data_IF_231035923306
#
_entry.id   IF_231035923306
#
_cell.length_a   1.000
_cell.length_b   1.000
_cell.length_c   1.000
_cell.angle_alpha   90.00
_cell.angle_beta   90.00
_cell.angle_gamma   90.00
#
_symmetry.space_group_name_H-M   'P 1'
#
loop_
_entity.id
_entity.type
_entity.pdbx_description
1 polymer ?
#
# COMPACT_ATOMS: atom_id res chain seq x y z
N UNK A 1 -16.77 -12.67 -16.78
CA UNK A 1 -15.38 -13.16 -15.63
C UNK A 1 -14.15 -12.63 -16.64
N UNK A 2 -13.56 -10.96 -15.96
CA UNK A 2 -12.70 -10.54 -16.40
C UNK A 2 -11.34 -11.16 -16.52
N UNK A 3 -10.42 -11.67 -17.18
CA UNK A 3 -9.20 -12.06 -17.26
C UNK A 3 -8.56 -11.56 -15.97
N UNK A 4 -8.50 -10.20 -15.50
CA UNK A 4 -7.65 -9.64 -14.48
C UNK A 4 -7.92 -9.92 -13.39
N UNK A 5 -8.84 -10.88 -13.13
CA UNK A 5 -9.63 -11.80 -12.09
C UNK A 5 -9.14 -12.70 -11.04
N UNK A 6 -8.29 -12.99 -12.45
CA UNK A 6 -7.41 -14.21 -12.15
C UNK A 6 -5.96 -13.56 -11.45
N UNK A 7 -6.20 -12.50 -11.17
CA UNK A 7 -5.19 -12.12 -10.53
C UNK A 7 -5.57 -12.16 -9.20
N UNK A 8 -4.77 -12.85 -7.85
CA UNK A 8 -5.58 -12.90 -6.71
C UNK A 8 -5.30 -11.68 -6.01
N UNK A 9 -4.38 -10.90 -5.64
CA UNK A 9 -4.36 -9.69 -5.48
C UNK A 9 -5.26 -8.42 -6.35
N UNK A 10 -5.47 -8.38 -7.15
CA UNK A 10 -6.37 -7.44 -8.19
C UNK A 10 -7.96 -7.67 -7.51
N UNK A 11 -8.11 -9.45 -7.60
CA UNK A 11 -9.49 -9.91 -7.27
C UNK A 11 -9.77 -9.26 -5.61
N UNK A 12 -8.62 -9.30 -5.02
CA UNK A 12 -8.84 -8.89 -3.51
C UNK A 12 -8.71 -7.26 -3.54
N UNK A 13 -8.67 -6.16 -4.14
CA UNK A 13 -8.53 -4.88 -4.16
C UNK A 13 -10.17 -4.81 -4.96
N UNK A 14 -10.52 -5.50 -6.04
CA UNK A 14 -11.79 -5.43 -6.44
C UNK A 14 -12.77 -5.77 -5.52
N UNK A 15 -12.37 -6.90 -4.87
CA UNK A 15 -13.39 -7.47 -4.15
C UNK A 15 -13.71 -6.16 -2.21
N UNK A 16 -12.17 -5.70 -1.88
CA UNK A 16 -12.53 -4.24 -1.01
C UNK A 16 -13.32 -3.45 -1.13
N UNK A 17 -12.97 -2.36 -2.62
CA UNK A 17 -14.04 -1.65 -3.46
C UNK A 17 -15.44 -2.03 -3.44
N UNK A 18 -15.65 -3.27 -3.55
CA UNK A 18 -17.22 -3.60 -4.00
C UNK A 18 -17.56 -4.10 -2.60
N UNK A 19 -17.11 -4.04 -1.48
CA UNK A 19 -17.97 -4.77 0.17
C UNK A 19 -18.63 -3.67 0.59
N UNK A 20 -18.70 -1.97 0.66
CA UNK A 20 -19.58 -1.53 0.89
C UNK A 20 -20.83 -1.71 0.39
N UNK A 21 -21.23 -2.67 -1.03
CA UNK A 21 -22.56 -2.75 -1.12
C UNK A 21 -23.05 -3.80 -1.72
N UNK A 22 -22.14 -4.97 -0.63
CA UNK A 22 -22.74 -6.74 -0.82
C UNK A 22 -23.62 -6.51 0.16
N UNK A 23 -24.61 -5.61 0.78
CA UNK A 23 -25.92 -5.49 1.63
C UNK A 23 -26.98 -4.68 0.95
N UNK A 24 -26.68 -4.29 0.04
CA UNK A 24 -27.26 -2.75 -1.02
C UNK A 24 -27.61 -3.58 -2.00
N UNK A 25 -26.71 -4.17 -3.05
CA UNK A 25 -27.16 -4.87 -4.01
C UNK A 25 -27.38 -6.27 -4.03
N UNK A 26 -28.08 -6.60 -5.00
CA UNK A 26 -27.88 -8.26 -5.29
C UNK A 26 -27.06 -8.81 -5.97
N UNK A 27 -26.52 -9.90 -5.75
CA UNK A 27 -25.40 -10.49 -5.82
C UNK A 27 -24.80 -10.78 -7.61
N UNK A 28 -25.93 -10.74 -8.03
CA UNK A 28 -25.41 -10.38 -9.89
C UNK A 28 -25.40 -9.18 -10.31
N UNK A 29 -25.56 -7.84 -9.45
CA UNK A 29 -25.20 -6.76 -9.66
C UNK A 29 -24.08 -6.71 -9.27
N UNK A 30 -23.51 -7.44 -7.94
CA UNK A 30 -22.14 -7.08 -7.31
C UNK A 30 -21.00 -7.64 -8.22
N UNK A 31 -21.93 -9.11 -8.80
CA UNK A 31 -20.80 -9.42 -9.96
C UNK A 31 -20.60 -8.59 -11.53
N UNK A 32 -21.77 -7.69 -11.72
CA UNK A 32 -21.24 -7.00 -13.05
C UNK A 32 -20.69 -6.09 -12.13
N UNK A 33 -20.63 -5.07 -11.25
CA UNK A 33 -19.71 -4.13 -10.69
C UNK A 33 -18.43 -4.81 -11.04
N UNK A 34 -17.80 -5.96 -10.39
CA UNK A 34 -16.87 -6.51 -10.68
C UNK A 34 -15.81 -7.01 -11.54
N UNK A 35 -16.95 -7.26 -12.93
CA UNK A 35 -16.61 -7.41 -13.93
C UNK A 35 -16.17 -6.02 -14.70
N UNK A 36 -16.85 -4.74 -14.61
CA UNK A 36 -17.17 -3.26 -14.96
C UNK A 36 -15.73 -2.85 -14.46
N UNK A 37 -15.32 -3.05 -13.16
CA UNK A 37 -14.10 -2.14 -12.50
C UNK A 37 -12.91 -3.08 -12.81
N UNK A 38 -13.14 -4.30 -13.04
CA UNK A 38 -11.71 -5.31 -13.81
C UNK A 38 -10.94 -4.59 -15.51
N UNK A 39 -12.96 -4.24 -16.36
CA UNK A 39 -12.85 -3.70 -17.50
C UNK A 39 -12.13 -2.32 -17.46
N UNK A 40 -12.47 -1.88 -16.57
CA UNK A 40 -11.78 -0.06 -16.27
C UNK A 40 -10.43 0.02 -16.26
N UNK A 41 -10.12 -1.13 -15.62
CA UNK A 41 -8.28 -0.75 -14.72
C UNK A 41 -7.68 -1.75 -16.19
N UNK A 42 -8.52 -2.46 -17.22
CA UNK A 42 -7.49 -3.17 -18.31
C UNK A 42 -7.78 -2.08 -19.34
N UNK A 43 -8.32 -0.91 -19.27
CA UNK A 43 -9.27 -0.01 -20.65
C UNK A 43 -8.38 1.71 -20.32
N UNK A 44 -8.61 2.03 -19.16
CA UNK A 44 -7.50 3.08 -18.42
C UNK A 44 -6.58 2.68 -18.42
N UNK A 45 -5.80 3.98 -18.81
CA UNK A 45 -3.76 3.51 -19.03
C UNK A 45 -3.62 4.22 -17.13
N UNK A 46 -4.40 5.63 -16.94
CA UNK A 46 -3.71 5.93 -15.76
C UNK A 46 -4.48 4.97 -14.75
N UNK A 47 -5.38 4.44 -14.64
CA UNK A 47 -6.12 3.26 -13.36
C UNK A 47 -5.10 2.43 -13.43
N UNK A 48 -4.50 1.58 -14.83
CA UNK A 48 -3.66 0.58 -14.89
C UNK A 48 -2.09 0.94 -14.16
N UNK A 49 -1.61 2.33 -14.13
CA UNK A 49 -0.42 2.97 -14.15
C UNK A 49 -0.43 2.68 -12.65
N UNK A 50 -2.02 3.02 -12.00
CA UNK A 50 -1.86 3.54 -10.07
C UNK A 50 -1.74 1.92 -9.57
N UNK A 51 -2.77 1.18 -9.84
CA UNK A 51 -2.61 -0.41 -9.63
C UNK A 51 -1.35 -1.01 -9.79
N UNK A 52 -0.40 -0.43 -11.42
CA UNK A 52 0.43 -1.40 -11.32
C UNK A 52 1.81 -0.95 -9.84
N UNK A 53 1.35 0.20 -9.53
CA UNK A 53 2.07 1.12 -8.77
C UNK A 53 2.16 0.61 -7.19
N UNK A 54 0.93 -0.13 -7.20
CA UNK A 54 0.72 -0.50 -5.69
C UNK A 54 0.68 -1.90 -5.41
N UNK A 55 1.36 -2.59 -6.68
CA UNK A 55 0.93 -3.89 -6.08
C UNK A 55 2.41 -4.37 -5.37
N UNK A 56 2.31 -4.91 -4.55
CA UNK A 56 3.03 -5.38 -4.19
C UNK A 56 4.30 -5.63 -5.24
N UNK A 57 5.71 -5.62 -4.52
CA UNK A 57 7.14 -6.37 -5.20
C UNK A 57 6.96 -7.09 -4.56
N UNK A 58 7.28 -8.44 -4.79
CA UNK A 58 7.51 -9.63 -4.75
C UNK A 58 9.30 -9.22 -4.54
N UNK A 59 9.30 -9.21 -2.76
CA UNK A 59 10.67 -9.24 -2.23
C UNK A 59 11.27 -10.49 -1.85
N UNK A 60 12.21 -11.33 -3.05
CA UNK A 60 12.40 -12.68 -2.28
C UNK A 60 13.65 -12.06 -1.51
N UNK A 61 13.87 -12.68 -0.21
CA UNK A 61 14.33 -12.09 0.63
C UNK A 61 15.27 -11.43 0.42
N UNK A 62 15.39 -10.26 1.08
CA UNK A 62 16.46 -9.68 2.07
C UNK A 62 16.26 -8.35 3.01
N UNK A 63 16.54 -8.12 4.14
CA UNK A 63 16.11 -7.74 5.04
C UNK A 63 16.16 -6.29 5.08
N UNK A 64 16.22 -5.39 3.47
CA UNK A 64 16.54 -4.13 3.59
C UNK A 64 15.23 -3.36 2.90
N UNK A 65 14.82 -2.76 4.44
CA UNK A 65 13.32 -1.76 4.04
C UNK A 65 13.22 -0.52 2.98
N UNK A 66 12.33 -1.17 1.50
CA UNK A 66 12.81 0.02 0.56
C UNK A 66 11.86 0.66 1.03
N UNK A 67 12.15 2.24 1.44
CA UNK A 67 11.73 3.38 1.91
C UNK A 67 11.58 4.23 0.62
N UNK A 68 10.17 3.94 0.08
CA UNK A 68 9.76 4.34 -0.93
C UNK A 68 9.57 5.54 -0.18
N UNK A 69 10.35 7.06 -1.18
CA UNK A 69 10.13 8.00 -0.50
C UNK A 69 8.28 8.62 -1.11
N UNK A 70 8.25 8.98 0.06
CA UNK A 70 6.81 9.92 0.25
C UNK A 70 6.67 10.71 -0.42
N UNK A 71 5.87 11.28 -1.74
CA UNK A 71 5.51 12.77 -1.83
C UNK A 71 6.88 13.42 -2.97
N UNK A 72 7.01 13.05 -3.78
CA UNK A 72 7.80 14.15 -4.42
C UNK A 72 6.67 15.13 -4.58
N UNK A 73 6.59 15.58 -3.95
CA UNK A 73 5.34 17.25 -4.05
C UNK A 73 6.00 17.75 -2.56
N UNK A 74 7.15 18.60 -2.74
CA UNK A 74 7.76 19.67 -2.44
C UNK A 74 8.66 19.56 -0.87
N UNK A 75 9.54 20.46 -0.85
CA UNK A 75 10.79 20.93 0.13
C UNK A 75 11.18 19.34 0.61
N UNK A 76 12.52 19.33 0.47
CA UNK A 76 13.23 18.23 1.11
C UNK A 76 13.98 18.90 2.71
N UNK A 77 13.87 17.99 3.51
CA UNK A 77 14.71 18.01 5.08
C UNK A 77 16.47 17.45 4.78
N UNK A 78 16.74 18.39 4.29
CA UNK A 78 18.75 18.31 5.16
C UNK A 78 18.46 16.94 6.02
N UNK A 79 19.34 15.97 5.87
CA UNK A 79 20.33 15.11 6.26
C UNK A 79 20.38 15.42 7.94
N UNK A 80 19.93 13.95 8.70
CA UNK A 80 20.14 14.06 10.41
C UNK A 80 20.83 12.48 10.08
N UNK A 81 22.31 13.23 9.85
CA UNK A 81 23.07 12.64 10.22
C UNK A 81 23.40 12.85 11.73
N UNK A 82 23.13 12.12 12.82
CA UNK A 82 23.94 12.39 14.09
C UNK A 82 23.11 10.85 14.81
N UNK A 83 23.71 9.72 14.82
CA UNK A 83 23.71 9.00 16.15
C UNK A 83 24.46 9.67 16.99
N UNK A 84 23.67 9.92 18.12
CA UNK A 84 24.10 9.96 19.49
C UNK A 84 23.53 9.18 20.89
N UNK A 85 24.00 7.75 20.41
CA UNK A 85 23.71 7.31 21.95
C UNK A 85 24.50 7.39 22.53
N UNK A 86 23.43 8.27 23.89
CA UNK A 86 23.94 8.29 25.46
C UNK A 86 22.80 8.32 25.94
N UNK A 87 22.28 6.94 26.51
CA UNK A 87 21.92 6.38 27.19
C UNK A 87 21.84 7.59 28.60
N UNK A 88 20.51 7.96 29.31
CA UNK A 88 20.24 8.53 30.65
C UNK A 88 20.94 7.08 31.41
N UNK A 89 21.72 7.35 32.55
CA UNK A 89 21.66 6.60 33.73
C UNK A 89 21.64 7.67 34.99
N UNK A 90 20.79 7.67 35.66
CA UNK A 90 20.33 8.07 36.98
C UNK A 90 20.99 7.29 38.02
N UNK A 91 21.08 8.23 39.21
CA UNK A 91 21.67 7.64 40.53
C UNK A 91 22.88 8.12 40.84
N UNK A 92 23.11 8.95 41.88
CA UNK A 92 22.62 9.32 43.31
C UNK A 92 23.80 8.64 44.11
N UNK A 93 24.12 9.79 45.25
CA UNK A 93 25.03 8.93 46.32
C UNK A 93 26.73 9.67 46.41
N UNK A 94 26.50 10.16 47.58
CA UNK A 94 28.25 10.50 48.79
C UNK A 94 29.40 11.19 48.69
N UNK A 95 29.16 11.89 49.15
CA UNK A 95 30.42 12.44 49.86
C UNK A 95 31.75 12.73 49.91
N UNK A 96 32.53 13.26 50.73
CA UNK A 96 32.60 13.72 52.14
C UNK A 96 32.97 15.34 51.89
#
# INVERSE_FOLDING_TARGET
>A
MHPLLADPWVAARIDAAVAPYRGLLPSADLDFLRDELAERLATDEHAARVLRRAAPRHVEESGEAFIGAALEGEDAPETRRASGIRSRRTGSGAGE
#
